data_IF_386581787085
#
_entry.id   IF_386581787085
#
_cell.length_a   1.000
_cell.length_b   1.000
_cell.length_c   1.000
_cell.angle_alpha   90.00
_cell.angle_beta   90.00
_cell.angle_gamma   90.00
#
_symmetry.space_group_name_H-M   'P 1'
#
loop_
_entity.id
_entity.type
_entity.pdbx_description
1 polymer ?
#
# COMPACT_ATOMS: atom_id res chain seq x y z
N UNK A 1 -30.16 35.93 -63.78
CA UNK A 1 -31.33 36.31 -62.94
C UNK A 1 -31.26 36.29 -61.23
N UNK A 2 -31.94 36.98 -60.54
CA UNK A 2 -32.34 36.63 -59.14
C UNK A 2 -33.58 36.21 -58.55
N UNK A 3 -33.88 35.88 -57.36
CA UNK A 3 -34.37 34.62 -56.70
C UNK A 3 -35.64 34.61 -56.36
N UNK A 4 -36.17 33.98 -55.63
CA UNK A 4 -35.92 34.50 -54.34
C UNK A 4 -35.83 34.05 -53.13
N UNK A 5 -35.10 34.29 -52.03
CA UNK A 5 -35.48 34.09 -50.11
C UNK A 5 -36.07 33.14 -49.44
N UNK A 6 -35.78 32.50 -48.25
CA UNK A 6 -35.02 33.04 -47.75
C UNK A 6 -35.11 32.48 -46.03
N UNK A 7 -34.41 32.52 -44.85
CA UNK A 7 -33.40 33.48 -44.18
C UNK A 7 -32.15 33.22 -44.00
N UNK A 8 -30.80 33.95 -43.07
CA UNK A 8 -30.92 34.85 -42.29
C UNK A 8 -31.54 34.11 -41.18
N UNK A 9 -30.76 34.26 -40.24
CA UNK A 9 -29.37 35.49 -39.30
C UNK A 9 -28.41 34.88 -38.87
N UNK A 10 -27.57 35.61 -39.65
CA UNK A 10 -26.38 35.82 -38.04
C UNK A 10 -26.61 37.22 -37.51
N UNK A 11 -25.79 37.83 -36.58
CA UNK A 11 -24.30 37.65 -35.86
C UNK A 11 -24.23 37.70 -34.70
N UNK A 12 -23.47 37.70 -33.95
CA UNK A 12 -22.00 38.46 -34.30
C UNK A 12 -21.00 37.92 -32.72
N UNK A 13 -19.99 37.93 -32.30
CA UNK A 13 -18.85 37.88 -31.20
C UNK A 13 -18.89 39.35 -30.46
N UNK A 14 -18.74 38.84 -29.52
CA UNK A 14 -18.17 40.21 -28.25
C UNK A 14 -17.14 40.11 -27.34
N UNK A 15 -16.03 40.11 -26.81
CA UNK A 15 -15.49 39.90 -25.82
C UNK A 15 -15.11 41.38 -24.25
N UNK A 16 -14.70 40.68 -23.21
CA UNK A 16 -14.54 41.36 -22.17
C UNK A 16 -15.06 41.67 -21.31
N UNK A 17 -14.53 41.43 -19.95
CA UNK A 17 -14.74 42.25 -18.68
C UNK A 17 -15.49 42.27 -17.58
N UNK A 18 -15.66 41.16 -16.63
CA UNK A 18 -14.66 41.76 -15.07
C UNK A 18 -16.03 41.56 -14.17
N UNK A 19 -15.71 41.32 -13.02
CA UNK A 19 -15.86 41.31 -11.41
C UNK A 19 -17.64 40.49 -10.95
N UNK A 20 -17.79 39.55 -10.00
CA UNK A 20 -17.01 40.06 -8.73
C UNK A 20 -17.17 38.71 -8.01
N UNK A 21 -16.03 38.35 -7.48
CA UNK A 21 -15.56 38.02 -6.09
C UNK A 21 -14.15 37.97 -5.92
N UNK A 22 -13.22 38.89 -4.89
CA UNK A 22 -13.07 38.04 -3.45
C UNK A 22 -13.12 37.00 -2.78
N UNK A 23 -12.29 36.24 -2.40
CA UNK A 23 -10.89 37.04 -1.41
C UNK A 23 -9.64 36.00 -1.89
N UNK A 24 -8.93 36.92 -1.82
CA UNK A 24 -6.82 36.08 -2.28
C UNK A 24 -5.69 37.01 -2.13
N UNK A 25 -5.76 37.52 -1.22
CA UNK A 25 -3.78 37.83 -0.63
C UNK A 25 -4.15 38.39 0.77
N UNK A 26 -3.51 37.40 1.76
CA UNK A 26 -2.45 37.86 2.47
C UNK A 26 -2.74 36.14 3.23
N UNK A 27 -1.59 35.69 3.15
CA UNK A 27 -0.87 34.31 4.55
C UNK A 27 0.56 33.87 3.97
N UNK A 28 1.58 34.84 3.16
CA UNK A 28 2.60 34.97 3.83
C UNK A 28 3.35 35.26 5.08
N UNK A 29 3.62 34.03 5.82
CA UNK A 29 4.34 34.11 6.86
C UNK A 29 3.63 33.39 8.03
N UNK A 30 3.00 32.68 8.89
CA UNK A 30 4.38 32.37 9.91
C UNK A 30 4.95 30.54 10.38
N UNK A 31 5.50 30.13 9.63
CA UNK A 31 6.41 28.87 10.00
C UNK A 31 7.63 28.93 9.68
N UNK A 32 8.79 29.18 10.43
CA UNK A 32 10.21 29.70 10.67
C UNK A 32 10.40 30.30 11.22
N UNK A 33 10.33 30.16 12.73
CA UNK A 33 10.66 31.27 14.03
C UNK A 33 10.53 30.44 14.82
N UNK A 34 11.40 29.09 15.48
CA UNK A 34 11.53 28.82 16.63
C UNK A 34 13.16 27.69 16.80
N UNK A 35 14.00 28.02 16.01
CA UNK A 35 15.06 27.18 16.64
C UNK A 35 16.35 28.54 15.81
N UNK A 36 16.52 29.51 16.87
CA UNK A 36 17.65 30.41 17.35
C UNK A 36 17.86 31.22 18.01
N UNK A 37 17.13 30.97 19.27
CA UNK A 37 17.65 32.14 20.25
C UNK A 37 17.70 31.81 21.76
N UNK A 38 18.54 30.77 21.99
CA UNK A 38 19.63 30.12 23.67
C UNK A 38 20.85 30.16 22.96
N UNK A 39 21.29 31.10 22.58
CA UNK A 39 22.77 31.74 22.82
C UNK A 39 23.45 33.45 22.75
N UNK A 40 22.88 33.94 24.00
CA UNK A 40 23.44 35.27 24.27
C UNK A 40 23.16 35.96 25.51
N UNK A 41 23.33 35.26 26.82
CA UNK A 41 22.85 35.92 27.80
C UNK A 41 23.97 35.65 28.66
N UNK A 42 25.13 35.33 28.75
CA UNK A 42 26.05 34.50 30.14
C UNK A 42 27.15 35.61 30.04
N UNK A 43 27.25 36.65 31.07
CA UNK A 43 28.21 37.60 31.86
C UNK A 43 27.59 38.57 33.27
N UNK A 44 27.59 37.94 34.34
CA UNK A 44 27.66 38.52 35.69
C UNK A 44 26.90 38.66 36.07
N UNK A 45 25.99 38.86 37.58
CA UNK A 45 26.97 38.44 38.51
C UNK A 45 26.40 37.91 39.87
N UNK A 46 27.37 37.07 40.56
CA UNK A 46 27.08 36.39 41.79
C UNK A 46 26.86 37.19 42.92
N UNK A 47 25.74 35.88 44.28
CA UNK A 47 25.30 37.00 45.28
C UNK A 47 24.48 36.15 46.10
N UNK A 48 24.58 35.53 47.09
CA UNK A 48 23.85 34.81 48.02
C UNK A 48 22.54 34.18 47.68
N UNK A 49 22.02 33.90 48.81
CA UNK A 49 20.74 32.57 48.62
C UNK A 49 19.94 33.28 49.71
N UNK A 50 18.31 32.72 49.55
CA UNK A 50 17.83 31.77 49.85
C UNK A 50 16.72 30.81 48.99
N UNK A 51 16.35 29.92 48.92
CA UNK A 51 15.23 29.68 48.01
C UNK A 51 13.81 30.41 48.33
N UNK A 52 12.85 30.12 47.10
CA UNK A 52 11.80 30.57 46.93
C UNK A 52 10.87 29.69 45.95
N UNK A 53 9.97 28.39 47.08
CA UNK A 53 9.41 27.41 45.84
C UNK A 53 8.16 27.91 44.88
N UNK A 54 8.53 27.46 43.26
CA UNK A 54 7.81 27.85 42.43
C UNK A 54 7.88 26.89 41.28
N UNK A 55 6.30 26.21 41.21
CA UNK A 55 6.25 24.96 40.90
C UNK A 55 7.04 24.66 39.67
N UNK A 56 6.71 23.23 39.43
CA UNK A 56 7.05 22.56 37.58
C UNK A 56 6.33 22.84 36.78
N UNK A 57 6.61 23.33 36.00
CA UNK A 57 5.97 23.75 34.82
C UNK A 57 6.86 22.78 33.47
N UNK A 58 7.03 21.50 33.62
CA UNK A 58 7.36 20.01 32.15
C UNK A 58 6.44 18.98 33.10
N UNK A 59 5.93 18.25 31.82
CA UNK A 59 5.98 16.95 31.83
C UNK A 59 4.49 16.28 32.90
N UNK A 60 2.91 16.80 32.11
CA UNK A 60 2.23 15.69 32.20
C UNK A 60 1.87 14.54 30.78
N UNK A 61 2.41 15.26 29.82
CA UNK A 61 2.17 14.11 28.31
C UNK A 61 3.29 12.96 28.38
N UNK A 62 4.78 12.88 28.80
CA UNK A 62 5.44 12.40 29.58
C UNK A 62 5.46 11.34 30.45
N UNK A 63 4.20 11.08 31.39
CA UNK A 63 3.96 10.49 32.59
C UNK A 63 3.44 8.78 31.96
N UNK A 64 2.39 9.05 31.39
CA UNK A 64 2.29 7.74 31.10
C UNK A 64 2.38 6.41 30.35
N UNK A 65 3.37 6.39 29.70
CA UNK A 65 4.54 5.78 28.51
C UNK A 65 5.19 4.20 29.74
N UNK A 66 5.22 3.44 29.52
CA UNK A 66 6.36 2.43 30.22
C UNK A 66 7.77 2.69 30.00
N UNK A 67 8.30 2.14 30.40
CA UNK A 67 9.64 1.86 30.67
C UNK A 67 10.56 1.32 29.09
N UNK A 68 9.50 0.15 28.36
CA UNK A 68 9.86 -0.15 27.47
C UNK A 68 9.57 0.51 26.32
N UNK A 69 8.22 1.24 26.22
CA UNK A 69 7.97 2.44 25.42
C UNK A 69 8.91 3.57 25.19
N UNK A 70 9.54 3.83 26.18
CA UNK A 70 10.76 5.09 26.43
C UNK A 70 11.54 4.87 25.97
N UNK A 71 12.34 3.86 26.17
CA UNK A 71 13.29 3.37 25.68
C UNK A 71 13.56 3.25 23.66
N UNK A 72 12.18 2.55 23.47
CA UNK A 72 12.22 2.65 22.33
C UNK A 72 11.71 3.99 21.32
N UNK A 73 11.41 4.95 21.98
CA UNK A 73 11.05 6.35 21.74
C UNK A 73 12.42 6.57 21.66
N UNK A 74 13.17 6.79 22.79
CA UNK A 74 14.63 7.11 22.30
C UNK A 74 15.37 6.59 21.58
N UNK A 75 15.58 5.16 21.38
CA UNK A 75 15.94 4.78 20.35
C UNK A 75 15.33 5.07 18.63
N UNK A 76 14.30 5.44 19.15
CA UNK A 76 13.98 5.64 17.21
C UNK A 76 14.35 7.52 17.17
N UNK A 77 14.14 8.38 18.10
CA UNK A 77 14.80 9.46 17.76
C UNK A 77 15.88 9.21 17.42
N UNK A 78 17.19 8.63 18.24
CA UNK A 78 18.56 8.09 18.23
C UNK A 78 18.97 7.67 16.62
N UNK A 79 18.29 6.85 16.01
CA UNK A 79 17.70 6.36 14.51
C UNK A 79 17.80 7.29 13.60
N UNK A 80 16.70 7.95 14.18
CA UNK A 80 16.71 9.49 13.04
C UNK A 80 17.54 10.75 13.13
N UNK A 81 18.63 10.91 14.17
CA UNK A 81 19.55 11.51 14.43
C UNK A 81 20.69 11.08 13.87
N UNK A 82 21.23 9.73 13.83
CA UNK A 82 21.88 9.12 13.46
C UNK A 82 22.72 9.52 12.10
N UNK A 83 23.98 9.92 12.11
CA UNK A 83 24.52 9.60 10.38
C UNK A 83 24.74 9.05 9.46
N UNK A 84 24.02 7.68 9.87
CA UNK A 84 23.96 6.79 8.77
C UNK A 84 22.47 7.09 7.40
N UNK A 85 21.18 7.58 8.71
CA UNK A 85 20.00 8.01 8.68
C UNK A 85 19.59 9.64 8.15
N UNK A 86 20.47 10.23 8.63
CA UNK A 86 20.45 11.54 8.97
C UNK A 86 20.43 12.17 7.27
N UNK A 87 20.96 12.11 6.10
CA UNK A 87 20.75 12.52 5.19
C UNK A 87 20.08 12.18 3.62
N UNK A 88 18.69 12.54 4.09
CA UNK A 88 17.62 11.79 2.90
C UNK A 88 18.10 11.70 1.27
N UNK A 89 19.18 12.79 1.06
CA UNK A 89 19.79 12.70 0.06
C UNK A 89 20.90 11.73 -0.29
N UNK A 90 21.42 10.58 0.59
CA UNK A 90 21.92 9.52 0.46
C UNK A 90 21.15 8.36 0.13
N UNK A 91 19.46 8.92 -0.28
CA UNK A 91 18.47 7.63 -0.66
C UNK A 91 18.55 7.89 -2.15
N UNK A 92 19.41 7.19 -3.19
CA UNK A 92 19.99 6.91 -4.07
C UNK A 92 18.74 6.42 -5.26
N UNK A 93 17.56 6.00 -4.29
CA UNK A 93 16.13 5.52 -4.49
C UNK A 93 15.01 6.15 -4.10
N UNK A 94 15.17 7.24 -3.83
CA UNK A 94 14.15 8.69 -3.55
C UNK A 94 13.55 9.31 -4.60
N UNK A 95 12.84 9.38 -4.65
CA UNK A 95 12.07 10.20 -5.79
C UNK A 95 12.26 9.37 -7.39
N UNK A 96 12.30 7.88 -7.35
CA UNK A 96 12.85 7.08 -8.57
C UNK A 96 11.16 6.92 -9.81
N UNK A 97 10.38 7.35 -8.52
CA UNK A 97 8.84 6.63 -9.44
C UNK A 97 8.99 7.28 -10.53
N UNK A 98 8.76 6.73 -11.48
CA UNK A 98 8.55 6.94 -13.10
C UNK A 98 6.64 7.44 -13.19
N UNK A 99 6.64 8.39 -12.90
CA UNK A 99 4.97 8.21 -13.31
C UNK A 99 4.11 7.90 -14.63
N UNK A 100 3.48 6.95 -14.56
CA UNK A 100 2.31 6.34 -15.06
C UNK A 100 1.14 7.02 -14.91
N UNK A 101 0.41 7.86 -15.59
CA UNK A 101 -0.93 7.88 -15.37
C UNK A 101 -1.46 6.75 -15.35
N UNK A 102 -2.79 6.40 -14.36
CA UNK A 102 -3.98 5.75 -14.70
C UNK A 102 -4.62 6.57 -15.91
N UNK A 103 -5.47 5.23 -16.67
CA UNK A 103 -5.92 5.88 -18.02
C UNK A 103 -7.46 4.85 -18.01
N UNK A 104 -8.43 5.56 -18.50
CA UNK A 104 -10.35 3.91 -19.15
C UNK A 104 -9.42 3.32 -19.26
N UNK A 105 -9.80 2.17 -18.78
CA UNK A 105 -9.93 0.93 -19.25
C UNK A 105 -10.06 0.20 -20.47
N UNK A 106 -10.74 1.69 -21.52
CA UNK A 106 -11.31 1.24 -23.06
C UNK A 106 -10.16 1.82 -23.82
N UNK A 107 -9.22 2.83 -23.29
CA UNK A 107 -8.25 3.05 -23.77
C UNK A 107 -6.96 2.31 -24.34
N UNK A 108 -6.90 1.48 -23.16
CA UNK A 108 -5.65 0.49 -22.65
C UNK A 108 -5.86 -0.50 -23.80
N UNK A 109 -4.34 -0.58 -24.51
CA UNK A 109 -4.48 -2.09 -25.27
C UNK A 109 -3.97 -3.00 -24.57
N UNK A 110 -4.67 -4.42 -24.52
CA UNK A 110 -4.04 -5.33 -24.06
C UNK A 110 -3.60 -5.06 -22.25
N UNK A 111 -3.93 -4.71 -21.45
CA UNK A 111 -3.78 -3.63 -20.25
C UNK A 111 -3.94 -5.00 -18.89
N UNK A 112 -3.02 -6.05 -18.68
CA UNK A 112 -4.32 -6.61 -17.75
C UNK A 112 -4.01 -6.31 -16.29
N UNK A 113 -4.79 -6.64 -15.70
CA UNK A 113 -5.43 -5.42 -14.37
C UNK A 113 -5.39 -6.81 -13.07
N UNK A 114 -4.96 -6.28 -12.14
CA UNK A 114 -4.70 -7.28 -10.61
C UNK A 114 -5.86 -6.21 -9.68
N UNK A 115 -6.06 -7.54 -8.46
CA UNK A 115 -7.03 -7.53 -7.58
C UNK A 115 -8.17 -8.61 -8.55
N UNK A 116 -7.97 -9.44 -9.17
CA UNK A 116 -9.00 -10.75 -9.55
C UNK A 116 -9.43 -11.75 -8.82
N UNK A 117 -10.11 -12.39 -9.72
CA UNK A 117 -10.81 -13.82 -8.78
C UNK A 117 -8.99 -14.45 -9.60
N UNK A 118 -8.64 -15.58 -8.19
CA UNK A 118 -7.75 -16.45 -8.20
C UNK A 118 -8.23 -17.81 -7.88
N UNK A 119 -9.34 -18.06 -7.75
CA UNK A 119 -10.00 -19.36 -7.09
C UNK A 119 -9.58 -20.43 -8.28
N UNK A 120 -9.07 -21.88 -7.89
CA UNK A 120 -8.10 -22.52 -8.88
C UNK A 120 -9.50 -22.96 -9.72
N UNK A 121 -8.69 -23.26 -11.10
CA UNK A 121 -8.86 -23.19 -12.60
C UNK A 121 -10.23 -22.66 -12.64
N UNK A 122 -9.87 -20.85 -12.24
CA UNK A 122 -10.07 -20.11 -12.68
C UNK A 122 -9.32 -19.44 -14.09
N UNK A 123 -10.02 -19.05 -15.13
CA UNK A 123 -9.18 -18.12 -16.25
C UNK A 123 -10.30 -16.66 -16.81
N UNK A 124 -8.88 -15.41 -17.05
CA UNK A 124 -9.22 -14.94 -17.31
C UNK A 124 -9.75 -14.01 -18.81
N UNK A 125 -10.89 -13.41 -18.56
CA UNK A 125 -11.23 -12.82 -20.32
C UNK A 125 -10.21 -12.18 -21.41
N UNK A 126 -9.26 -11.53 -20.34
CA UNK A 126 -8.23 -11.17 -21.63
C UNK A 126 -7.44 -11.50 -22.03
N UNK A 127 -7.98 -12.00 -23.78
CA UNK A 127 -6.92 -12.51 -24.34
C UNK A 127 -5.48 -11.72 -24.31
N UNK A 128 -4.67 -12.38 -23.90
CA UNK A 128 -2.99 -11.48 -23.57
C UNK A 128 -1.85 -12.38 -24.54
N UNK A 129 -2.30 -13.17 -25.17
CA UNK A 129 -1.48 -13.64 -26.27
C UNK A 129 -0.22 -14.77 -25.56
N UNK A 130 1.11 -14.78 -26.00
CA UNK A 130 1.97 -15.08 -25.63
C UNK A 130 2.22 -14.71 -24.61
N UNK A 131 2.30 -13.55 -23.68
CA UNK A 131 2.65 -13.17 -22.50
C UNK A 131 2.30 -13.99 -21.21
N UNK A 132 3.64 -14.32 -20.94
CA UNK A 132 3.77 -15.36 -19.64
C UNK A 132 4.43 -15.10 -18.39
N UNK A 133 3.49 -14.79 -17.15
CA UNK A 133 3.72 -14.48 -15.64
C UNK A 133 4.94 -15.06 -15.68
N UNK A 134 5.62 -14.64 -14.13
CA UNK A 134 7.29 -15.21 -13.53
C UNK A 134 6.79 -16.19 -13.14
N UNK A 135 6.41 -17.50 -13.02
CA UNK A 135 6.46 -18.34 -12.30
C UNK A 135 7.53 -18.76 -11.12
N UNK A 136 8.84 -18.55 -11.11
CA UNK A 136 9.91 -18.37 -10.49
C UNK A 136 9.64 -18.13 -9.11
N UNK A 137 9.85 -18.79 -8.14
CA UNK A 137 10.20 -17.64 -6.66
C UNK A 137 10.86 -16.36 -7.06
N UNK A 138 10.46 -15.20 -6.57
CA UNK A 138 10.88 -14.17 -6.75
C UNK A 138 12.48 -13.92 -6.27
N UNK A 139 13.15 -14.74 -5.53
CA UNK A 139 14.80 -14.78 -5.24
C UNK A 139 15.38 -15.33 -6.30
N UNK A 140 14.70 -16.44 -7.28
CA UNK A 140 15.44 -16.87 -8.25
C UNK A 140 15.45 -16.20 -9.71
N UNK A 141 14.62 -15.27 -9.71
CA UNK A 141 14.42 -13.84 -10.34
C UNK A 141 15.18 -13.22 -10.57
N UNK A 142 16.37 -12.95 -9.79
CA UNK A 142 17.64 -11.77 -8.99
C UNK A 142 16.54 -10.53 -8.56
N UNK A 143 14.56 -10.57 -8.16
CA UNK A 143 14.52 -9.47 -7.69
C UNK A 143 14.39 -9.39 -5.88
N UNK A 144 14.24 -8.74 -5.46
CA UNK A 144 13.62 -8.48 -3.91
C UNK A 144 12.96 -7.87 -3.88
N UNK A 145 12.02 -7.99 -2.36
CA UNK A 145 10.97 -7.30 -1.97
C UNK A 145 11.62 -5.80 -1.88
N UNK A 146 10.83 -4.58 -2.82
CA UNK A 146 11.17 -3.57 -2.15
C UNK A 146 10.57 -2.30 -1.39
N UNK A 147 9.06 -2.99 -1.00
CA UNK A 147 8.35 -2.50 0.00
C UNK A 147 7.43 -3.84 0.69
N UNK A 148 6.70 -3.56 1.80
CA UNK A 148 5.28 -4.13 2.01
C UNK A 148 4.44 -3.28 2.70
N UNK A 149 3.03 -3.37 2.24
CA UNK A 149 2.18 -2.54 2.35
C UNK A 149 0.68 -4.06 2.37
N UNK A 150 -0.19 -3.37 3.05
CA UNK A 150 -1.52 -4.44 2.85
C UNK A 150 -2.71 -3.82 2.83
N UNK A 151 -3.87 -3.83 2.49
CA UNK A 151 -5.20 -3.74 2.31
C UNK A 151 -6.16 -3.80 3.24
N UNK A 152 -7.36 -3.63 3.61
CA UNK A 152 -8.68 -4.02 4.35
C UNK A 152 -9.39 -4.99 3.95
N UNK A 153 -9.43 -6.13 4.03
CA UNK A 153 -9.85 -7.29 3.44
C UNK A 153 -9.14 -7.50 2.05
N UNK A 154 -9.65 -8.82 1.17
CA UNK A 154 -8.80 -8.91 0.27
C UNK A 154 -9.85 -7.95 -1.38
N UNK A 155 -8.41 -7.75 -1.85
CA UNK A 155 -8.48 -6.94 -3.07
C UNK A 155 -8.96 -7.99 -4.00
N UNK A 156 -8.16 -9.31 -4.15
CA UNK A 156 -8.25 -10.54 -4.72
C UNK A 156 -9.30 -11.42 -4.39
N UNK A 157 -10.27 -12.18 -4.88
CA UNK A 157 -11.16 -13.49 -4.42
C UNK A 157 -10.79 -14.64 -4.74
N UNK A 158 -11.03 -15.60 -3.58
CA UNK A 158 -10.50 -16.86 -3.72
C UNK A 158 -11.90 -17.92 -3.32
N UNK A 159 -12.51 -18.32 -4.22
CA UNK A 159 -14.19 -19.36 -3.53
C UNK A 159 -13.69 -20.04 -2.29
N UNK A 160 -14.36 -20.13 -1.55
CA UNK A 160 -14.30 -20.84 -0.35
C UNK A 160 -13.19 -20.19 0.66
N UNK A 161 -12.50 -19.44 0.57
CA UNK A 161 -11.04 -19.23 1.20
C UNK A 161 -10.94 -17.60 1.74
N UNK A 162 -11.42 -16.69 0.76
CA UNK A 162 -11.46 -15.28 1.16
C UNK A 162 -12.93 -15.27 -0.13
N UNK A 163 -13.95 -14.69 0.29
CA UNK A 163 -14.96 -14.84 -0.62
C UNK A 163 -16.15 -13.98 0.05
N UNK A 164 -17.77 -14.03 -0.32
CA UNK A 164 -18.63 -13.33 -0.05
C UNK A 164 -19.10 -13.91 1.29
N UNK A 165 -18.96 -15.55 1.63
CA UNK A 165 -18.99 -15.78 2.85
C UNK A 165 -18.14 -15.66 3.99
N UNK A 166 -17.41 -15.32 4.06
CA UNK A 166 -16.47 -14.96 5.15
C UNK A 166 -16.89 -13.79 5.81
N UNK A 167 -16.09 -13.15 7.35
CA UNK A 167 -16.79 -12.79 7.97
C UNK A 167 -15.63 -12.17 9.03
N UNK A 168 -15.57 -10.93 9.78
CA UNK A 168 -15.08 -10.35 10.56
C UNK A 168 -15.56 -9.49 11.32
N UNK A 169 -14.84 -8.65 12.34
CA UNK A 169 -15.93 -7.55 13.39
C UNK A 169 -16.86 -6.93 13.20
N UNK A 170 -16.68 -6.06 11.81
CA UNK A 170 -17.61 -4.93 11.02
C UNK A 170 -18.64 -5.87 10.12
N UNK A 171 -18.61 -7.27 9.73
CA UNK A 171 -18.92 -7.88 9.41
C UNK A 171 -17.84 -8.14 7.26
N UNK A 172 -18.86 -8.30 6.48
CA UNK A 172 -17.93 -9.18 5.05
C UNK A 172 -18.68 -7.79 3.74
N UNK A 173 -17.89 -8.13 2.90
CA UNK A 173 -18.18 -6.91 1.82
C UNK A 173 -19.21 -8.04 0.96
N UNK A 174 -20.54 -7.36 0.30
CA UNK A 174 -21.36 -8.70 -0.77
C UNK A 174 -20.70 -8.78 -2.13
N UNK A 175 -20.27 -9.24 -2.43
CA UNK A 175 -20.00 -9.66 -4.14
C UNK A 175 -20.77 -9.04 -5.20
N UNK A 176 -20.00 -7.82 -5.62
CA UNK A 176 -20.48 -7.02 -6.96
C UNK A 176 -21.66 -7.34 -7.76
N UNK A 177 -22.57 -7.00 -8.16
CA UNK A 177 -23.63 -7.27 -8.70
C UNK A 177 -23.03 -8.11 -10.53
N UNK A 178 -22.54 -7.83 -11.15
CA UNK A 178 -21.61 -7.96 -12.13
C UNK A 178 -21.18 -9.69 -12.24
N UNK A 179 -20.71 -10.28 -10.15
CA UNK A 179 -20.84 -11.57 -10.07
C UNK A 179 -21.73 -12.06 -8.83
N UNK A 180 -22.82 -10.99 -8.88
CA UNK A 180 -23.87 -10.98 -7.90
C UNK A 180 -23.74 -11.09 -6.27
N UNK A 181 -24.45 -10.28 -5.27
CA UNK A 181 -25.04 -8.93 -5.32
C UNK A 181 -25.05 -8.38 -3.68
N UNK A 182 -25.18 -7.35 -3.16
CA UNK A 182 -25.67 -5.83 -3.84
C UNK A 182 -25.56 -5.28 -2.62
N UNK A 183 -24.91 -3.85 -2.79
CA UNK A 183 -24.49 -2.35 -2.45
C UNK A 183 -23.66 -1.17 -2.71
N UNK A 184 -24.51 0.24 -2.55
CA UNK A 184 -22.86 0.99 -2.53
C UNK A 184 -22.51 1.02 -1.17
N UNK A 185 -21.37 1.87 -1.30
CA UNK A 185 -20.39 2.21 -0.11
C UNK A 185 -20.64 4.45 -0.24
N UNK A 186 -20.48 4.61 1.20
CA UNK A 186 -20.83 6.24 1.45
C UNK A 186 -19.39 6.70 1.11
N UNK A 187 -19.23 8.07 1.08
CA UNK A 187 -18.26 8.74 1.07
C UNK A 187 -17.39 9.23 2.25
N UNK A 188 -16.06 8.59 2.68
CA UNK A 188 -15.42 8.92 3.71
C UNK A 188 -14.97 7.86 4.80
N UNK A 189 -15.06 6.46 3.63
CA UNK A 189 -14.41 5.05 4.56
C UNK A 189 -13.24 4.42 3.64
N UNK A 190 -12.71 3.71 4.02
CA UNK A 190 -11.50 2.99 3.43
C UNK A 190 -12.47 2.03 2.68
N UNK A 191 -12.48 1.98 1.70
CA UNK A 191 -12.96 1.12 1.10
C UNK A 191 -12.35 -0.39 1.04
N UNK A 192 -13.40 -1.66 1.74
CA UNK A 192 -13.01 -2.51 2.77
C UNK A 192 -13.28 -3.75 1.16
N UNK A 193 -12.19 -4.87 1.42
CA UNK A 193 -12.37 -6.28 0.75
C UNK A 193 -13.14 -7.32 0.98
N UNK A 194 -12.80 -8.42 0.24
CA UNK A 194 -13.33 -9.50 0.77
C UNK A 194 -12.74 -10.31 2.90
N UNK A 195 -13.39 -10.53 3.32
CA UNK A 195 -13.03 -11.35 4.39
C UNK A 195 -12.71 -13.09 4.73
N UNK A 196 -12.00 -13.51 5.15
CA UNK A 196 -11.43 -14.81 5.32
C UNK A 196 -12.64 -15.83 6.41
N UNK A 197 -12.88 -17.04 5.84
CA UNK A 197 -13.99 -17.79 6.33
C UNK A 197 -13.56 -18.23 8.34
N UNK A 198 -12.23 -17.89 8.46
CA UNK A 198 -11.83 -18.15 9.79
C UNK A 198 -12.66 -17.38 10.47
N UNK A 199 -13.06 -16.13 10.67
CA UNK A 199 -13.69 -15.52 12.32
C UNK A 199 -14.21 -16.19 13.28
N UNK A 200 -14.11 -16.02 14.19
CA UNK A 200 -15.71 -16.85 15.12
C UNK A 200 -15.76 -15.76 16.39
N UNK A 201 -16.32 -14.92 16.72
CA UNK A 201 -16.57 -14.20 17.86
C UNK A 201 -16.95 -14.72 19.27
N UNK A 202 -17.02 -16.12 19.40
CA UNK A 202 -17.18 -16.90 20.12
C UNK A 202 -15.58 -17.25 20.78
N UNK A 203 -14.56 -17.25 20.07
CA UNK A 203 -13.01 -17.54 20.61
C UNK A 203 -12.30 -16.21 20.66
N UNK A 204 -11.76 -16.35 22.03
CA UNK A 204 -11.24 -14.84 22.56
C UNK A 204 -9.94 -14.61 21.21
N UNK A 205 -9.53 -15.60 20.49
CA UNK A 205 -8.37 -15.22 19.22
C UNK A 205 -8.36 -14.42 18.42
N UNK A 206 -9.40 -14.04 18.19
CA UNK A 206 -10.29 -13.14 16.73
C UNK A 206 -10.97 -12.09 18.14
N UNK A 207 -11.07 -11.74 19.01
CA UNK A 207 -12.01 -10.79 19.79
C UNK A 207 -11.10 -10.03 21.09
N UNK A 208 -10.58 -11.03 21.30
CA UNK A 208 -9.27 -10.34 22.60
C UNK A 208 -8.06 -8.99 21.98
N UNK A 209 -8.63 -7.44 21.61
CA UNK A 209 -8.04 -6.70 22.00
C UNK A 209 -6.39 -6.71 22.08
N UNK A 210 -5.63 -6.44 20.84
CA UNK A 210 -3.90 -6.49 21.16
C UNK A 210 -3.67 -5.15 21.38
N UNK A 211 -2.45 -4.97 22.27
CA UNK A 211 -1.92 -3.88 22.23
C UNK A 211 -0.60 -3.02 21.33
N UNK A 212 -1.39 -2.83 19.94
CA UNK A 212 -0.44 -1.91 18.67
C UNK A 212 0.70 -0.97 19.74
N UNK A 213 1.46 -1.41 19.01
CA UNK A 213 2.44 -0.22 19.38
C UNK A 213 3.38 0.15 18.08
N UNK A 214 3.60 0.03 17.17
CA UNK A 214 4.01 0.34 15.92
C UNK A 214 2.81 0.23 14.70
N UNK A 215 1.96 -0.77 14.25
CA UNK A 215 0.98 -0.63 13.53
C UNK A 215 -0.07 0.79 13.54
N UNK A 216 -0.66 1.35 12.91
CA UNK A 216 -2.03 2.42 13.03
C UNK A 216 -3.44 1.33 12.20
N UNK A 217 -4.06 1.59 12.83
CA UNK A 217 -5.52 1.42 12.49
C UNK A 217 -5.85 0.33 12.52
N UNK A 218 -4.96 -0.65 13.12
CA UNK A 218 -5.05 -2.48 12.53
C UNK A 218 -5.93 -2.71 13.98
N UNK A 219 -7.03 -4.21 13.64
CA UNK A 219 -7.97 -5.24 14.79
C UNK A 219 -7.40 -6.48 14.46
N UNK A 220 -8.12 -7.15 15.74
CA UNK A 220 -8.14 -8.46 15.96
C UNK A 220 -9.33 -8.74 15.01
N UNK A 221 -9.03 -10.18 14.77
CA UNK A 221 -10.14 -10.60 14.04
C UNK A 221 -10.24 -10.42 12.61
N UNK A 222 -9.77 -8.93 11.98
CA UNK A 222 -9.91 -8.44 10.66
C UNK A 222 -9.29 -9.19 9.65
N UNK A 223 -9.64 -9.00 8.49
CA UNK A 223 -8.86 -10.02 7.43
C UNK A 223 -8.39 -8.83 6.95
N UNK A 224 -7.27 -8.98 6.19
CA UNK A 224 -5.87 -7.84 5.78
C UNK A 224 -5.60 -8.46 4.53
N UNK A 225 -4.92 -8.25 3.13
CA UNK A 225 -4.52 -8.73 1.80
C UNK A 225 -3.10 -7.99 2.10
N UNK A 226 -1.90 -8.87 2.74
CA UNK A 226 0.10 -8.39 2.56
C UNK A 226 0.07 -8.23 0.97
N UNK A 227 0.83 -7.15 0.52
CA UNK A 227 1.48 -7.18 -0.89
C UNK A 227 3.11 -7.22 -0.57
N UNK A 228 3.76 -7.59 -1.42
CA UNK A 228 5.01 -7.28 -1.20
C UNK A 228 5.75 -7.51 -3.18
N UNK A 229 5.62 -5.76 -3.01
CA UNK A 229 6.31 -5.77 -4.45
C UNK A 229 7.94 -6.16 -4.44
N UNK A 230 7.88 -6.34 -5.39
CA UNK A 230 9.29 -6.75 -5.93
C UNK A 230 9.73 -6.50 -7.14
N UNK A 231 10.94 -5.56 -7.42
CA UNK A 231 11.87 -5.73 -8.38
C UNK A 231 13.21 -6.06 -8.80
N UNK A 232 13.39 -6.50 -10.23
CA UNK A 232 14.80 -6.63 -10.61
C UNK A 232 15.64 -5.14 -10.47
N UNK A 233 15.15 -4.46 -10.22
CA UNK A 233 15.56 -2.66 -10.09
C UNK A 233 15.73 -2.26 -9.13
N UNK A 234 15.08 -3.03 -8.01
CA UNK A 234 15.32 -3.02 -6.86
C UNK A 234 16.70 -2.68 -6.35
N UNK A 235 17.06 -1.51 -5.10
CA UNK A 235 18.25 -1.88 -4.86
C UNK A 235 18.39 -3.13 -4.12
N UNK A 236 18.90 -4.29 -4.52
CA UNK A 236 18.36 -5.47 -3.44
C UNK A 236 19.72 -5.73 -2.67
N UNK A 237 19.97 -5.89 -1.19
CA UNK A 237 20.72 -6.13 -0.41
C UNK A 237 21.45 -5.18 0.40
N UNK A 238 20.95 -3.86 -0.14
CA UNK A 238 21.62 -2.76 0.42
C UNK A 238 20.37 -2.20 1.06
N UNK A 239 21.11 -0.93 1.99
CA UNK A 239 20.22 -0.35 2.94
C UNK A 239 18.94 0.26 2.23
N UNK A 240 19.07 0.86 0.93
CA UNK A 240 18.09 1.01 -0.02
C UNK A 240 17.26 0.63 -0.66
N UNK A 241 17.22 -1.10 -0.19
CA UNK A 241 16.16 -1.99 -0.88
C UNK A 241 14.61 -1.56 -0.72
N UNK A 242 14.24 -0.78 0.74
CA UNK A 242 12.79 -0.82 0.71
C UNK A 242 12.44 0.60 0.85
N UNK A 243 11.44 1.34 0.05
CA UNK A 243 11.06 2.40 -0.03
C UNK A 243 9.57 2.44 0.09
N UNK A 244 8.92 4.01 0.62
CA UNK A 244 7.45 4.09 0.56
C UNK A 244 8.08 5.67 0.06
N UNK A 245 7.06 5.59 -0.83
CA UNK A 245 6.15 5.01 -1.96
C UNK A 245 6.91 4.19 -2.41
N UNK A 246 6.43 2.86 -2.60
CA UNK A 246 6.75 1.03 -2.91
C UNK A 246 7.42 1.68 -4.51
N UNK A 247 6.90 2.47 -5.58
CA UNK A 247 7.47 2.82 -6.80
C UNK A 247 8.82 3.47 -6.86
N UNK A 248 9.15 3.94 -5.95
CA UNK A 248 10.64 4.23 -5.79
C UNK A 248 12.10 2.92 -5.49
N UNK A 249 11.05 2.02 -4.53
CA UNK A 249 11.88 1.04 -4.76
C UNK A 249 11.82 -0.07 -5.97
N UNK A 250 10.50 0.28 -6.55
CA UNK A 250 10.67 -0.86 -7.82
C UNK A 250 11.19 0.12 -9.42
N UNK A 251 11.41 1.20 -8.92
CA UNK A 251 12.22 2.17 -10.32
C UNK A 251 13.40 2.26 -9.59
N UNK A 252 14.03 1.93 -8.60
CA UNK A 252 15.19 2.55 -8.21
C UNK A 252 16.49 2.18 -9.22
N UNK A 253 16.53 1.69 -9.77
CA UNK A 253 17.61 1.54 -10.64
C UNK A 253 17.42 1.42 -12.21
N UNK A 254 16.14 1.84 -12.62
CA UNK A 254 15.45 1.97 -13.86
C UNK A 254 15.33 3.61 -14.26
N UNK A 255 15.96 3.88 -15.63
CA UNK A 255 15.35 4.97 -15.92
C UNK A 255 13.65 5.11 -17.11
N UNK A 256 13.61 6.44 -17.06
CA UNK A 256 12.71 6.45 -18.50
C UNK A 256 12.76 5.92 -19.95
N UNK A 257 14.70 6.02 -20.43
CA UNK A 257 15.13 5.91 -21.45
C UNK A 257 15.21 3.90 -21.62
N UNK A 258 15.54 3.50 -20.41
CA UNK A 258 15.57 2.19 -20.34
C UNK A 258 14.07 1.33 -20.41
N UNK A 259 12.96 2.16 -19.46
CA UNK A 259 11.35 1.51 -19.45
C UNK A 259 11.42 1.41 -20.60
N UNK A 260 11.10 2.69 -21.69
CA UNK A 260 10.69 2.35 -22.89
C UNK A 260 11.30 1.40 -23.73
N UNK A 261 12.59 0.75 -23.64
CA UNK A 261 12.78 -0.31 -24.58
C UNK A 261 12.57 -1.05 -24.22
N UNK A 262 11.82 -2.01 -23.12
CA UNK A 262 11.40 -3.09 -22.27
C UNK A 262 10.05 -3.49 -23.04
N UNK A 263 9.94 -4.54 -23.44
CA UNK A 263 8.85 -5.51 -23.63
C UNK A 263 8.16 -5.91 -23.01
N UNK A 264 6.75 -6.14 -22.88
CA UNK A 264 6.09 -6.28 -22.00
C UNK A 264 6.42 -7.98 -20.98
N UNK A 265 6.72 -8.49 -22.28
CA UNK A 265 7.67 -9.94 -21.31
C UNK A 265 8.60 -9.41 -20.45
N UNK A 266 9.40 -8.56 -20.32
CA UNK A 266 10.88 -8.37 -19.73
C UNK A 266 9.47 -7.47 -18.43
N UNK A 267 8.93 -6.84 -18.74
CA UNK A 267 8.39 -5.85 -17.13
C UNK A 267 7.83 -7.07 -16.42
N UNK A 268 7.01 -8.35 -17.33
CA UNK A 268 6.40 -9.10 -16.23
C UNK A 268 7.38 -9.86 -15.44
N UNK A 269 8.59 -10.72 -16.45
CA UNK A 269 9.76 -11.32 -15.76
C UNK A 269 10.39 -10.41 -14.59
N UNK A 270 10.88 -8.82 -14.88
CA UNK A 270 11.51 -8.33 -13.60
C UNK A 270 10.51 -7.36 -12.74
N UNK A 271 9.42 -7.16 -12.82
CA UNK A 271 8.46 -6.33 -11.39
C UNK A 271 7.50 -7.71 -11.42
N UNK A 272 7.25 -7.96 -9.76
CA UNK A 272 5.51 -8.40 -9.53
C UNK A 272 5.77 -8.30 -8.08
N UNK A 273 4.56 -8.64 -7.80
CA UNK A 273 3.53 -8.71 -6.27
C UNK A 273 3.76 -10.23 -5.84
N UNK A 274 3.83 -10.41 -4.55
CA UNK A 274 3.47 -11.29 -3.82
C UNK A 274 2.43 -10.71 -3.14
N UNK A 275 1.15 -11.48 -2.76
CA UNK A 275 -0.07 -11.20 -2.30
C UNK A 275 -0.38 -12.39 -1.66
N UNK A 276 -0.96 -12.26 -0.04
CA UNK A 276 -1.42 -13.71 0.05
C UNK A 276 -2.40 -12.66 1.84
N UNK A 277 -3.57 -13.13 1.91
CA UNK A 277 -4.41 -12.99 2.93
C UNK A 277 -4.16 -13.71 4.59
N UNK A 278 -4.49 -12.79 5.36
CA UNK A 278 -4.60 -13.49 6.74
C UNK A 278 -5.64 -12.39 7.65
N UNK A 279 -6.21 -13.59 8.42
CA UNK A 279 -7.00 -12.99 9.76
C UNK A 279 -6.17 -12.83 10.69
N UNK A 280 -6.28 -11.42 11.45
CA UNK A 280 -5.11 -11.41 12.61
C UNK A 280 -5.95 -12.02 13.73
N UNK A 281 -4.67 -12.70 14.63
CA UNK A 281 -5.22 -13.16 15.78
C UNK A 281 -4.32 -12.68 17.01
N UNK A 282 -5.04 -12.68 18.17
CA UNK A 282 -3.98 -12.83 19.47
C UNK A 282 -3.81 -13.58 20.29
N UNK A 283 -2.92 -14.85 19.37
CA UNK A 283 -2.55 -15.72 19.98
C UNK A 283 -1.12 -16.23 19.04
N UNK A 284 -0.34 -16.39 20.07
CA UNK A 284 1.32 -16.45 19.82
C UNK A 284 1.28 -18.00 18.77
N UNK A 285 0.78 -19.11 19.17
CA UNK A 285 0.39 -20.24 17.94
C UNK A 285 0.94 -19.58 16.86
N UNK A 286 0.42 -18.60 16.39
CA UNK A 286 0.32 -18.00 15.10
C UNK A 286 1.61 -16.96 14.51
N UNK A 287 3.00 -17.22 15.70
CA UNK A 287 3.66 -16.25 15.44
C UNK A 287 4.49 -16.36 14.52
N UNK A 288 4.80 -14.92 13.27
CA UNK A 288 6.03 -15.09 12.84
C UNK A 288 7.04 -14.35 12.77
N UNK A 289 8.35 -14.39 12.53
CA UNK A 289 9.04 -13.21 12.87
C UNK A 289 9.61 -12.59 11.93
N UNK A 290 9.22 -12.60 10.77
CA UNK A 290 9.88 -11.82 9.33
C UNK A 290 9.24 -11.86 8.30
N UNK A 291 7.82 -10.79 8.68
CA UNK A 291 6.64 -11.08 7.48
C UNK A 291 7.37 -9.86 6.41
N UNK A 292 8.66 -9.10 6.75
CA UNK A 292 8.46 -7.65 5.91
C UNK A 292 9.51 -8.16 4.70
N UNK A 293 9.64 -9.61 4.58
CA UNK A 293 10.66 -10.12 3.48
C UNK A 293 9.86 -10.76 2.45
N UNK A 294 8.65 -11.03 2.51
CA UNK A 294 7.88 -11.84 1.41
C UNK A 294 6.78 -12.57 2.31
N UNK A 295 5.99 -13.06 0.86
CA UNK A 295 4.60 -13.60 1.29
C UNK A 295 5.57 -15.00 1.70
N UNK A 296 4.86 -15.85 3.10
CA UNK A 296 5.08 -16.94 3.73
C UNK A 296 5.23 -18.43 2.82
N UNK A 297 6.06 -19.13 2.16
CA UNK A 297 6.54 -20.20 1.60
C UNK A 297 6.56 -21.78 2.29
N UNK A 298 6.44 -21.70 3.75
CA UNK A 298 6.19 -22.74 4.42
C UNK A 298 5.40 -23.16 5.89
N UNK A 299 5.25 -24.38 5.91
CA UNK A 299 3.93 -25.40 6.07
C UNK A 299 2.79 -25.37 5.28
N UNK A 300 1.81 -24.63 5.11
CA UNK A 300 0.68 -24.76 4.15
C UNK A 300 0.45 -23.18 3.65
N UNK A 301 1.69 -22.26 3.44
CA UNK A 301 1.58 -21.37 2.80
C UNK A 301 2.21 -21.07 1.88
N UNK A 302 1.89 -20.38 0.80
CA UNK A 302 2.47 -20.55 -0.38
C UNK A 302 2.15 -21.57 -0.82
N UNK A 303 1.55 -22.55 -1.14
CA UNK A 303 1.55 -23.95 -1.87
C UNK A 303 0.70 -24.10 -3.01
N UNK A 304 -0.30 -23.46 -2.62
CA UNK A 304 -1.16 -22.89 -3.90
C UNK A 304 -1.81 -22.01 -4.23
N UNK A 305 -1.02 -21.54 -5.13
CA UNK A 305 -0.88 -20.36 -5.93
C UNK A 305 -1.46 -20.09 -7.65
N UNK A 306 -2.15 -18.80 -7.49
CA UNK A 306 -2.67 -18.57 -8.58
C UNK A 306 -1.69 -17.19 -8.97
N UNK A 307 -0.46 -17.91 -10.35
CA UNK A 307 0.47 -17.09 -11.01
C UNK A 307 -0.19 -16.13 -12.34
N UNK A 308 -0.49 -14.70 -12.06
CA UNK A 308 -0.79 -14.52 -13.82
C UNK A 308 -0.20 -13.44 -13.95
N UNK A 309 -0.66 -12.70 -14.70
CA UNK A 309 0.08 -10.70 -15.49
C UNK A 309 -0.89 -10.38 -14.84
N UNK A 310 -0.99 -9.61 -14.07
CA UNK A 310 -1.76 -8.25 -14.07
C UNK A 310 -1.35 -6.40 -13.62
N UNK A 311 -1.80 -5.62 -12.79
CA UNK A 311 -1.03 -4.36 -12.44
C UNK A 311 -1.15 -4.14 -11.37
N UNK A 312 -0.85 -2.64 -10.74
CA UNK A 312 -1.00 -2.24 -9.35
C UNK A 312 -2.12 -1.82 -9.31
N UNK A 313 -2.59 -2.24 -7.90
CA UNK A 313 -3.92 -2.02 -7.15
C UNK A 313 -4.49 -0.79 -6.48
N UNK A 314 -5.07 -0.87 -5.70
CA UNK A 314 -5.73 -0.14 -4.79
C UNK A 314 -6.96 0.87 -5.25
N UNK A 315 -7.36 1.82 -4.35
CA UNK A 315 -8.40 2.74 -4.27
C UNK A 315 -8.86 3.69 -5.50
N UNK A 316 -7.45 4.37 -6.09
CA UNK A 316 -7.66 4.76 -7.55
C UNK A 316 -7.20 4.02 -8.68
N UNK A 317 -7.57 3.16 -8.47
CA UNK A 317 -8.30 2.56 -9.67
C UNK A 317 -9.77 1.38 -9.14
N UNK A 318 -10.37 1.65 -10.58
CA UNK A 318 -11.82 0.48 -10.80
C UNK A 318 -11.94 -0.42 -11.58
N UNK A 319 -13.08 -0.91 -12.50
CA UNK A 319 -13.53 -1.17 -13.75
C UNK A 319 -13.50 -0.39 -14.70
N UNK A 320 -13.39 1.43 -14.64
CA UNK A 320 -13.60 2.15 -15.12
C UNK A 320 -12.51 2.77 -15.62
N UNK A 321 -11.61 3.02 -14.77
CA UNK A 321 -10.23 3.22 -14.53
C UNK A 321 -8.77 2.49 -14.11
N UNK A 322 -7.89 2.03 -14.75
CA UNK A 322 -7.50 0.77 -14.92
C UNK A 322 -5.89 1.83 -14.51
N UNK A 323 -4.83 0.46 -13.90
CA UNK A 323 -3.51 1.38 -14.03
C UNK A 323 -2.55 0.90 -15.03
N UNK A 324 -1.72 1.60 -15.96
CA UNK A 324 -0.44 2.01 -16.61
C UNK A 324 0.24 1.20 -15.77
N UNK A 325 0.54 0.88 -14.99
CA UNK A 325 1.86 0.40 -14.09
C UNK A 325 1.42 -1.63 -14.60
N UNK A 326 1.59 -2.09 -15.88
CA UNK A 326 0.84 -3.19 -16.19
C UNK A 326 2.10 -3.25 -17.54
N UNK A 327 2.48 -4.93 -17.82
CA UNK A 327 1.81 -6.52 -17.24
C UNK A 327 3.34 -6.37 -16.40
N UNK A 328 2.74 -6.56 -14.79
CA UNK A 328 3.51 -6.80 -13.48
C UNK A 328 2.92 -8.26 -13.36
N UNK A 329 4.13 -9.57 -12.74
CA UNK A 329 3.52 -10.56 -12.09
C UNK A 329 2.85 -10.56 -10.93
N UNK A 330 1.82 -11.17 -11.08
CA UNK A 330 1.23 -11.40 -9.58
C UNK A 330 1.23 -12.85 -8.99
N UNK A 331 2.10 -13.46 -7.92
CA UNK A 331 1.60 -14.66 -7.30
C UNK A 331 1.08 -14.51 -6.19
N UNK A 332 -0.47 -15.33 -6.07
CA UNK A 332 -0.95 -15.04 -4.48
C UNK A 332 -1.87 -16.37 -4.56
N UNK A 333 -1.45 -16.64 -3.02
CA UNK A 333 -2.01 -17.61 -2.49
C UNK A 333 -3.15 -17.43 -2.51
N UNK A 334 -4.11 -18.96 -2.49
CA UNK A 334 -5.44 -19.22 -2.77
C UNK A 334 -5.87 -19.53 -1.59
N UNK A 335 -5.10 -19.81 -0.06
CA UNK A 335 -5.62 -19.71 1.33
C UNK A 335 -5.55 -18.68 2.04
N UNK A 336 -6.54 -18.67 2.84
CA UNK A 336 -6.51 -17.80 4.06
C UNK A 336 -5.92 -18.72 4.89
N UNK A 337 -4.94 -17.48 5.82
CA UNK A 337 -4.13 -18.07 6.69
C UNK A 337 -4.78 -17.17 8.21
N UNK A 338 -3.91 -17.89 9.12
CA UNK A 338 -3.50 -17.07 10.41
C UNK A 338 -2.66 -17.01 10.89
N UNK A 339 -2.39 -14.99 11.38
CA UNK A 339 -1.22 -14.61 11.69
C UNK A 339 -1.57 -14.03 13.19
N UNK A 340 -0.38 -13.95 13.69
CA UNK A 340 -0.49 -12.99 15.09
C UNK A 340 -0.53 -11.71 14.84
N UNK A 341 -1.53 -11.18 15.77
CA UNK A 341 -0.88 -9.68 16.09
C UNK A 341 0.01 -8.73 16.28
N UNK A 342 0.96 -9.72 16.63
CA UNK A 342 2.18 -9.52 17.74
C UNK A 342 3.08 -9.54 16.36
N UNK A 343 2.94 -10.58 15.21
CA UNK A 343 3.70 -10.68 13.99
C UNK A 343 3.59 -9.39 12.91
N UNK A 344 2.16 -8.79 13.15
CA UNK A 344 1.61 -7.71 12.14
C UNK A 344 2.74 -6.47 12.53
N UNK A 345 2.28 -6.11 14.12
CA UNK A 345 2.89 -5.33 14.73
C UNK A 345 4.54 -5.08 14.87
N UNK A 346 4.78 -6.48 15.25
CA UNK A 346 6.60 -6.30 14.34
C UNK A 346 7.00 -6.34 13.09
N UNK A 347 6.10 -6.33 12.16
CA UNK A 347 6.28 -5.94 10.70
C UNK A 347 6.50 -4.53 10.64
N UNK A 348 5.30 -3.64 11.15
CA UNK A 348 5.36 -1.94 11.51
C UNK A 348 6.57 -1.53 12.13
N UNK A 349 7.06 -2.39 13.37
CA UNK A 349 8.27 -2.29 13.67
C UNK A 349 9.52 -2.55 12.72
N UNK A 350 9.56 -3.20 11.90
CA UNK A 350 10.50 -3.86 10.94
C UNK A 350 10.72 -3.03 9.50
N UNK A 351 9.66 -2.16 9.30
CA UNK A 351 9.78 -1.03 8.16
C UNK A 351 10.04 0.19 9.09
N UNK A 352 9.64 0.66 10.22
CA UNK A 352 10.53 1.85 11.11
C UNK A 352 11.65 1.20 11.14
N UNK A 353 12.01 0.67 10.79
CA UNK A 353 14.02 0.35 11.28
C UNK A 353 14.67 0.62 9.70
N UNK A 354 13.54 0.33 8.47
CA UNK A 354 14.23 0.54 7.76
C UNK A 354 14.75 2.44 7.38
N UNK A 355 15.41 2.05 6.07
CA UNK A 355 16.08 4.06 6.02
C UNK A 355 15.56 4.71 5.39
N UNK A 356 14.51 4.41 4.67
CA UNK A 356 13.63 5.36 3.73
C UNK A 356 12.25 5.13 4.84
N UNK A 357 11.69 6.44 5.52
CA UNK A 357 10.26 6.45 6.20
C UNK A 357 8.93 6.06 5.71
N UNK A 358 9.17 4.34 6.01
CA UNK A 358 7.86 3.65 5.46
C UNK A 358 6.42 4.16 6.68
N UNK A 359 6.48 4.90 7.10
CA UNK A 359 5.49 5.49 7.89
C UNK A 359 4.21 5.85 6.98
N UNK A 360 4.21 6.30 6.02
CA UNK A 360 2.79 6.24 5.11
C UNK A 360 2.31 4.59 4.81
N UNK A 361 2.85 3.88 4.98
CA UNK A 361 2.44 2.40 4.86
C UNK A 361 2.46 1.25 6.40
N UNK A 362 2.02 2.17 7.49
CA UNK A 362 1.89 1.24 8.83
C UNK A 362 0.50 0.51 8.71
N UNK A 363 -0.35 1.42 8.21
CA UNK A 363 -1.69 1.09 8.37
C UNK A 363 -2.71 0.60 6.82
N UNK A 364 -3.51 0.02 7.54
CA UNK A 364 -4.09 -0.62 6.18
C UNK A 364 -4.79 0.61 5.36
N UNK A 365 -4.66 -0.01 3.79
CA UNK A 365 -4.54 0.62 2.45
C UNK A 365 -6.28 0.13 2.03
N UNK A 366 -7.40 0.91 1.00
CA UNK A 366 -8.28 0.72 0.73
C UNK A 366 -8.20 -0.28 -0.43
N UNK A 367 -8.91 -1.27 -0.11
CA UNK A 367 -8.85 -2.11 -1.24
C UNK A 367 -9.78 -1.52 -2.81
N UNK A 368 -8.83 -2.68 -3.87
CA UNK A 368 -9.76 -2.17 -5.37
C UNK A 368 -11.05 -3.14 -4.98
N UNK A 369 -12.31 -2.56 -5.77
CA UNK A 369 -12.96 -3.25 -5.88
C UNK A 369 -12.62 -4.30 -7.16
N UNK A 370 -12.95 -5.67 -7.02
CA UNK A 370 -12.83 -6.84 -7.59
C UNK A 370 -12.88 -6.66 -9.00
N UNK A 371 -11.80 -7.19 -10.12
CA UNK A 371 -11.62 -6.84 -11.59
C UNK A 371 -12.73 -7.59 -12.18
N UNK A 372 -12.93 -7.29 -13.40
CA UNK A 372 -14.48 -7.59 -13.94
C UNK A 372 -12.76 -8.76 -15.05
N UNK A 373 -13.94 -9.49 -15.55
CA UNK A 373 -13.85 -10.63 -16.02
C UNK A 373 -12.52 -10.25 -17.25
N UNK A 374 -13.31 -9.86 -18.26
CA UNK A 374 -12.73 -9.10 -19.31
C UNK A 374 -11.50 -7.68 -19.16
N UNK A 375 -10.81 -7.82 -18.38
CA UNK A 375 -9.46 -7.02 -17.76
C UNK A 375 -8.70 -7.92 -16.92
N UNK A 376 -8.71 -9.43 -16.66
CA UNK A 376 -8.23 -10.05 -16.12
C UNK A 376 -7.34 -11.18 -17.76
N UNK A 377 -6.13 -11.13 -17.18
CA UNK A 377 -5.14 -11.87 -18.02
C UNK A 377 -5.90 -13.31 -18.11
N UNK A 378 -6.24 -14.31 -19.23
CA UNK A 378 -6.08 -15.62 -19.72
C UNK A 378 -5.14 -16.31 -19.17
N UNK A 379 -4.06 -16.01 -18.54
CA UNK A 379 -2.91 -16.18 -18.88
C UNK A 379 -2.51 -17.25 -17.29
N UNK A 380 -3.57 -17.33 -16.15
CA UNK A 380 -3.34 -18.03 -15.10
C UNK A 380 -2.38 -19.44 -15.07
N UNK A 381 -1.25 -19.42 -14.17
CA UNK A 381 -0.76 -20.89 -14.00
C UNK A 381 -1.19 -20.90 -12.58
N UNK A 382 -1.28 -21.93 -12.82
CA UNK A 382 -1.75 -23.40 -11.35
C UNK A 382 0.04 -23.82 -10.66
N UNK A 383 -0.02 -23.20 -9.59
CA UNK A 383 1.16 -24.01 -9.30
C UNK A 383 0.81 -24.93 -8.50
N UNK A 384 1.09 -26.09 -9.39
CA UNK A 384 0.35 -27.43 -8.63
C UNK A 384 1.03 -27.71 -7.13
N UNK A 385 0.84 -28.32 -6.59
CA UNK A 385 1.22 -28.54 -5.01
C UNK A 385 1.52 -30.10 -5.54
N UNK A 386 2.94 -31.04 -5.16
CA UNK A 386 3.23 -31.70 -5.45
C UNK A 386 2.91 -33.11 -4.46
N UNK A 387 1.62 -33.75 -5.42
CA UNK A 387 1.12 -35.44 -4.65
C UNK A 387 2.49 -36.16 -4.63
#
# INVERSE_FOLDING_TARGET
>A
MCPPSSNVHQKEEASTSTLKSLVGVLSLTSIGLLVGVIVLATQQSGGDAPATVVPDVATEEVSSLSQEERSLTAFMESKATSAFFAEAEDNTCAGKKIALDNDLCVNMEVAPQAGANVTKGYVGGLEVGELAPNTKPYYQSSMCPVNVHWHLGSEHYSAGEYDENGDGPHGNQPRPDWAQRERDLAEGKVRDGFRCNHYDAADEKFTKEYDWKYCEGMEVGETYEVHWPHSAAGACGTVNQYQTPFYDGVFCNLNMETLVTLQAQDIANAVGVHGQVFTIVNDEEYFYPDLIRGMLVDGEHGQDMAIYTGSTTGTSRSNEVCSSYTPITWQVDRKCHMISASSFDKMCYDMKMQRDDMSGDLHAHGSRELVHDKYVANNQYDKATRE
#
